data_IF_716896978176
#
_entry.id   IF_716896978176
#
_cell.length_a   1.000
_cell.length_b   1.000
_cell.length_c   1.000
_cell.angle_alpha   90.00
_cell.angle_beta   90.00
_cell.angle_gamma   90.00
#
_symmetry.space_group_name_H-M   'P 1'
#
loop_
_entity.id
_entity.type
_entity.pdbx_description
1 polymer ?
#
# COMPACT_ATOMS: atom_id res chain seq x y z
N UNK A 1 9.21 -13.37 1.72
CA UNK A 1 8.72 -12.47 1.40
C UNK A 1 9.62 -11.27 0.30
N UNK A 2 8.77 -10.46 -0.32
CA UNK A 2 9.95 -9.73 -1.54
C UNK A 2 9.44 -8.06 -0.68
N UNK A 3 10.50 -7.27 -1.17
CA UNK A 3 10.37 -6.17 -0.13
C UNK A 3 11.30 -5.05 -1.20
N UNK A 4 10.35 -3.86 -1.17
CA UNK A 4 10.60 -2.53 -2.16
C UNK A 4 11.52 -2.12 -1.20
N UNK A 5 13.00 -1.60 -1.48
CA UNK A 5 13.30 -0.22 -0.80
C UNK A 5 13.40 0.91 -1.80
N UNK A 6 12.72 2.16 -1.53
CA UNK A 6 12.80 3.34 -2.08
C UNK A 6 13.86 4.04 -1.11
N UNK A 7 14.59 4.95 -1.57
CA UNK A 7 16.19 5.56 -1.03
C UNK A 7 16.77 5.84 -2.05
N UNK A 8 16.76 7.43 -1.90
CA UNK A 8 17.84 8.11 -2.96
C UNK A 8 19.16 7.76 -2.29
N UNK A 9 20.19 7.76 -1.69
CA UNK A 9 20.48 7.55 -0.92
C UNK A 9 21.66 6.21 -1.29
N UNK A 10 21.87 6.00 -2.41
CA UNK A 10 22.83 4.62 -2.65
C UNK A 10 23.43 3.75 -1.46
N UNK A 11 23.85 4.34 -0.89
CA UNK A 11 24.82 3.67 0.00
C UNK A 11 23.97 3.01 0.88
N UNK A 12 23.16 3.88 1.48
CA UNK A 12 21.87 3.51 2.33
C UNK A 12 21.11 2.27 1.80
N UNK A 13 20.26 2.68 1.15
CA UNK A 13 19.62 1.63 0.40
C UNK A 13 20.57 0.77 0.18
N UNK A 14 21.81 0.34 -0.42
CA UNK A 14 22.37 -1.09 -0.55
C UNK A 14 22.90 -1.64 0.81
N UNK A 15 23.07 -1.02 2.11
CA UNK A 15 23.37 -0.99 3.48
C UNK A 15 21.44 -1.57 3.89
N UNK A 16 20.60 -1.16 3.89
CA UNK A 16 19.31 -1.77 4.34
C UNK A 16 19.22 -2.58 3.35
N UNK A 17 19.57 -3.13 1.87
CA UNK A 17 19.12 -4.10 1.15
C UNK A 17 20.04 -5.14 1.81
N UNK A 18 20.91 -4.88 2.17
CA UNK A 18 21.89 -6.47 2.50
C UNK A 18 21.51 -6.68 3.77
N UNK A 19 21.11 -5.69 4.69
CA UNK A 19 20.53 -5.89 6.17
C UNK A 19 18.88 -7.12 6.14
N UNK A 20 18.54 -6.46 5.08
CA UNK A 20 16.96 -7.41 4.48
C UNK A 20 17.50 -8.63 3.92
N UNK A 21 17.69 -8.85 2.85
CA UNK A 21 18.40 -10.17 2.45
C UNK A 21 19.09 -10.95 3.86
N UNK A 22 19.80 -10.62 4.63
CA UNK A 22 20.68 -11.55 5.85
C UNK A 22 19.02 -11.82 6.45
N UNK A 23 18.25 -11.19 6.59
CA UNK A 23 17.03 -11.45 7.47
C UNK A 23 15.86 -12.22 6.24
N UNK A 24 15.92 -12.65 5.51
CA UNK A 24 15.53 -13.43 4.19
C UNK A 24 14.50 -13.48 3.61
N UNK A 25 14.36 -11.90 3.24
CA UNK A 25 13.84 -10.81 2.12
C UNK A 25 14.47 -11.32 0.47
N UNK A 26 13.67 -11.06 0.17
CA UNK A 26 13.87 -10.55 -1.16
C UNK A 26 14.04 -9.33 -1.99
N UNK A 27 14.88 -8.57 -1.69
CA UNK A 27 15.20 -7.24 -1.70
C UNK A 27 15.09 -6.33 -3.61
N UNK A 28 14.38 -5.27 -3.64
CA UNK A 28 14.24 -4.67 -5.07
C UNK A 28 14.81 -3.04 -4.62
N UNK A 29 15.59 -2.56 -4.85
CA UNK A 29 16.25 -1.34 -4.66
C UNK A 29 15.28 -0.21 -5.54
N UNK A 30 14.96 0.68 -5.38
CA UNK A 30 14.75 2.01 -6.35
C UNK A 30 15.44 3.44 -5.98
N UNK A 31 15.69 4.45 -6.36
CA UNK A 31 16.42 5.67 -6.47
C UNK A 31 15.56 6.69 -6.70
N UNK A 32 14.65 6.59 -7.06
CA UNK A 32 13.25 7.34 -7.16
C UNK A 32 11.68 7.15 -7.58
N UNK A 33 10.96 7.89 -7.26
CA UNK A 33 9.37 7.18 -7.25
C UNK A 33 9.27 7.02 -8.99
N UNK A 34 10.08 7.41 -9.84
CA UNK A 34 9.48 7.25 -11.20
C UNK A 34 10.52 5.47 -11.51
N UNK A 35 11.43 5.22 -10.52
CA UNK A 35 12.12 3.72 -10.69
C UNK A 35 11.28 2.97 -10.13
N UNK A 36 10.53 3.48 -8.87
CA UNK A 36 10.13 2.35 -8.06
C UNK A 36 8.33 2.10 -8.81
N UNK A 37 8.19 2.55 -9.43
CA UNK A 37 6.80 2.08 -10.22
C UNK A 37 6.88 1.81 -11.48
N UNK A 38 8.37 1.35 -12.10
CA UNK A 38 8.31 0.04 -12.93
C UNK A 38 8.56 -0.89 -12.44
N UNK A 39 9.13 -1.01 -11.42
CA UNK A 39 8.93 -2.60 -10.87
C UNK A 39 7.71 -3.16 -10.84
N UNK A 40 7.73 -4.63 -11.42
CA UNK A 40 6.39 -5.46 -12.34
C UNK A 40 7.20 -6.70 -12.05
N UNK A 41 6.56 -7.56 -11.20
CA UNK A 41 5.16 -7.11 -10.43
C UNK A 41 5.80 -6.46 -9.18
N UNK A 42 4.78 -5.63 -8.67
CA UNK A 42 4.92 -4.48 -7.92
C UNK A 42 4.96 -5.11 -6.17
N UNK A 43 6.00 -5.34 -5.62
CA UNK A 43 5.96 -6.08 -4.15
C UNK A 43 4.70 -5.40 -3.36
N UNK A 44 4.24 -6.32 -2.30
CA UNK A 44 3.34 -5.95 -1.41
C UNK A 44 4.31 -5.34 -0.17
N UNK A 45 5.47 -5.41 0.00
CA UNK A 45 5.87 -4.72 1.61
C UNK A 45 6.93 -3.99 1.18
N UNK A 46 6.83 -2.60 1.48
CA UNK A 46 7.41 -1.68 0.97
C UNK A 46 8.50 -0.57 2.06
N UNK A 47 9.25 0.13 2.18
CA UNK A 47 10.36 0.78 2.64
C UNK A 47 10.30 2.32 1.87
N UNK A 48 10.05 3.13 2.29
CA UNK A 48 9.79 4.15 1.30
C UNK A 48 9.98 5.74 2.00
N UNK A 49 11.73 6.46 1.64
CA UNK A 49 11.90 7.68 2.42
C UNK A 49 11.10 8.38 1.11
N UNK A 50 10.66 9.65 2.41
CA UNK A 50 9.70 10.79 1.49
C UNK A 50 10.67 11.74 0.43
N UNK A 51 11.90 11.65 1.02
CA UNK A 51 12.77 12.78 0.44
C UNK A 51 13.33 12.50 -0.72
N UNK A 52 12.54 12.47 -1.55
CA UNK A 52 13.34 11.40 -3.06
C UNK A 52 13.11 12.70 -3.96
N UNK A 53 14.25 12.52 -5.20
CA UNK A 53 14.24 13.44 -5.89
C UNK A 53 12.85 13.73 -7.17
N UNK A 54 12.61 14.09 -8.10
CA UNK A 54 13.95 15.48 -7.83
C UNK A 54 13.85 16.76 -6.77
N UNK A 55 12.70 16.25 -5.81
CA UNK A 55 12.40 17.00 -4.97
C UNK A 55 12.65 16.85 -3.35
N UNK A 56 13.84 16.95 -3.79
CA UNK A 56 14.64 16.19 -2.02
C UNK A 56 14.26 16.77 -0.50
N UNK A 57 14.13 18.23 -0.83
CA UNK A 57 13.80 19.18 0.42
C UNK A 57 12.33 18.89 0.71
N UNK A 58 11.79 18.46 -0.42
CA UNK A 58 10.05 17.96 -0.08
C UNK A 58 9.28 16.77 -0.21
N UNK A 59 8.97 16.76 0.77
CA UNK A 59 7.99 15.11 1.08
C UNK A 59 6.95 14.62 -0.07
N UNK A 60 6.79 15.58 -1.34
CA UNK A 60 5.55 15.71 -1.99
C UNK A 60 5.94 14.27 -2.90
N UNK A 61 7.45 14.10 -3.34
CA UNK A 61 7.72 12.79 -4.33
C UNK A 61 7.42 11.58 -3.35
N UNK A 62 7.42 11.37 -2.57
CA UNK A 62 7.35 10.10 -1.77
C UNK A 62 5.96 9.98 -1.24
N UNK A 63 5.01 10.99 -0.99
CA UNK A 63 3.27 11.13 -0.63
C UNK A 63 2.82 10.47 -2.16
N UNK A 64 3.04 11.42 -3.19
CA UNK A 64 2.73 10.79 -4.64
C UNK A 64 3.11 9.23 -4.73
N UNK A 65 4.31 8.91 -4.59
CA UNK A 65 4.65 7.49 -4.55
C UNK A 65 3.35 6.76 -3.50
N UNK A 66 3.34 6.89 -2.60
CA UNK A 66 2.51 6.34 -1.28
C UNK A 66 1.31 5.94 -2.39
N UNK A 67 0.72 6.89 -3.43
CA UNK A 67 -0.58 7.21 -3.58
C UNK A 67 -0.98 6.36 -4.79
N UNK A 68 0.39 6.28 -5.85
CA UNK A 68 0.84 5.65 -6.56
C UNK A 68 0.85 3.73 -6.66
N UNK A 69 1.24 3.67 -5.16
CA UNK A 69 1.67 2.15 -4.73
C UNK A 69 0.42 1.57 -4.61
N UNK A 70 -0.72 2.22 -3.30
CA UNK A 70 -1.55 1.94 -3.21
C UNK A 70 -2.79 1.65 -4.09
N UNK A 71 -2.45 2.69 -5.38
CA UNK A 71 -3.41 2.69 -5.86
C UNK A 71 -3.70 1.27 -6.91
N UNK A 72 -2.22 0.83 -7.69
CA UNK A 72 -1.85 -0.18 -8.07
C UNK A 72 -2.37 -1.83 -6.93
N UNK A 73 -1.69 -1.65 -5.74
CA UNK A 73 -1.73 -2.67 -4.76
C UNK A 73 -2.15 -2.21 -3.72
N UNK A 74 -3.47 -2.18 -3.60
CA UNK A 74 -4.16 -1.74 -2.18
C UNK A 74 -4.04 -2.44 -1.20
N UNK A 75 -3.54 -3.59 -0.98
CA UNK A 75 -2.74 -4.57 0.39
C UNK A 75 -2.01 -4.14 0.69
N UNK A 76 -0.60 -3.22 -0.21
CA UNK A 76 0.53 -2.94 -0.12
C UNK A 76 0.60 -3.04 1.47
N UNK A 77 1.65 -3.07 1.95
CA UNK A 77 2.12 -2.57 3.63
C UNK A 77 3.14 -1.49 2.82
N UNK A 78 3.22 -0.09 2.83
CA UNK A 78 4.09 0.49 3.05
C UNK A 78 4.25 1.17 4.64
N UNK A 79 5.88 1.01 4.53
CA UNK A 79 6.53 1.60 5.87
C UNK A 79 7.52 2.50 5.61
N UNK A 80 7.10 4.09 6.17
CA UNK A 80 7.91 5.25 5.58
C UNK A 80 8.91 5.83 7.01
N UNK A 81 9.73 6.01 5.88
CA UNK A 81 11.04 6.48 6.70
C UNK A 81 11.08 8.10 6.42
N UNK A 82 11.22 9.17 7.76
CA UNK A 82 11.21 10.59 7.70
C UNK A 82 12.16 11.33 7.83
N UNK A 83 12.63 12.41 8.10
CA UNK A 83 13.21 13.64 8.71
C UNK A 83 12.63 13.62 9.88
N UNK A 84 13.63 14.15 11.21
CA UNK A 84 12.73 14.37 12.35
C UNK A 84 12.08 15.69 12.23
N UNK A 85 12.09 16.59 11.06
CA UNK A 85 11.15 18.05 11.12
C UNK A 85 10.06 17.61 10.43
N UNK A 86 9.59 16.55 9.91
CA UNK A 86 8.90 16.04 8.96
C UNK A 86 7.81 15.28 9.45
N UNK A 87 7.04 15.22 10.75
CA UNK A 87 6.39 14.61 11.31
C UNK A 87 4.94 14.76 11.22
N UNK A 88 4.77 16.17 10.53
CA UNK A 88 3.72 16.35 9.32
C UNK A 88 3.27 16.00 8.53
N UNK A 89 4.26 15.59 7.50
CA UNK A 89 4.67 14.42 6.36
C UNK A 89 4.56 13.23 6.96
N UNK A 90 4.54 12.45 8.08
CA UNK A 90 4.49 11.27 9.02
C UNK A 90 3.27 10.86 8.88
N UNK A 91 2.42 12.38 9.35
CA UNK A 91 1.50 12.23 9.23
C UNK A 91 0.61 11.86 8.28
N UNK A 92 0.90 12.28 7.45
CA UNK A 92 -0.25 12.74 5.72
C UNK A 92 0.02 11.22 5.25
N UNK A 93 1.23 10.51 5.31
CA UNK A 93 1.84 9.64 5.27
C UNK A 93 0.75 8.54 5.21
N UNK A 94 0.20 8.13 6.66
CA UNK A 94 -0.79 7.31 7.28
C UNK A 94 -2.16 8.13 7.34
N UNK A 95 -2.67 9.28 6.99
CA UNK A 95 -3.76 9.48 6.20
C UNK A 95 -3.74 8.85 4.44
N UNK A 96 -2.81 9.01 4.28
CA UNK A 96 -2.93 8.03 2.65
C UNK A 96 -3.15 6.67 2.85
N UNK A 97 -2.92 6.08 4.01
CA UNK A 97 -2.68 4.93 4.06
C UNK A 97 -1.36 4.08 4.23
N UNK A 98 -0.44 4.89 4.62
CA UNK A 98 1.00 4.42 5.01
C UNK A 98 0.55 3.21 5.99
N UNK A 99 1.26 1.98 6.12
CA UNK A 99 1.17 1.07 7.38
C UNK A 99 1.92 1.44 8.85
N UNK A 100 3.24 1.71 8.75
CA UNK A 100 3.51 2.39 9.90
C UNK A 100 4.66 3.68 9.43
N UNK A 101 5.00 4.13 9.90
CA UNK A 101 6.21 5.29 10.13
C UNK A 101 7.48 5.33 11.06
N UNK A 102 8.31 5.85 10.71
CA UNK A 102 9.59 5.72 11.39
C UNK A 102 10.59 7.30 11.49
N UNK A 103 11.03 7.82 12.34
CA UNK A 103 11.73 8.96 12.22
C UNK A 103 12.91 8.91 11.94
N UNK A 104 13.82 9.44 11.25
CA UNK A 104 15.54 9.69 10.93
C UNK A 104 16.28 10.05 12.47
N UNK A 105 17.04 9.54 12.79
CA UNK A 105 17.64 8.47 12.81
C UNK A 105 16.87 6.87 12.85
N UNK A 106 16.44 6.58 12.25
CA UNK A 106 15.83 5.10 12.60
C UNK A 106 16.96 3.91 13.03
N UNK A 107 16.48 3.44 14.18
CA UNK A 107 17.51 2.13 14.70
C UNK A 107 17.32 1.12 14.00
N UNK A 108 18.14 0.15 13.32
CA UNK A 108 17.94 -0.71 12.72
C UNK A 108 16.63 -1.81 13.30
N UNK A 109 17.20 -1.79 14.25
CA UNK A 109 15.97 -2.75 15.31
C UNK A 109 14.38 -2.78 15.05
N UNK A 110 14.56 -1.09 14.78
CA UNK A 110 13.13 -0.65 14.51
C UNK A 110 12.65 -0.78 13.56
N UNK A 111 13.48 -0.71 12.39
CA UNK A 111 13.20 -0.58 10.55
C UNK A 111 12.80 -1.99 10.51
N UNK A 112 13.57 -3.52 11.12
CA UNK A 112 13.41 -4.76 11.27
C UNK A 112 12.38 -5.29 11.73
N UNK A 113 11.77 -4.32 12.95
CA UNK A 113 10.52 -4.31 13.85
C UNK A 113 9.40 -4.75 12.61
N UNK A 114 9.27 -2.96 12.04
CA UNK A 114 8.71 -2.36 11.54
C UNK A 114 7.78 -3.22 10.26
N UNK A 115 8.86 -3.70 9.53
CA UNK A 115 8.89 -4.39 8.28
C UNK A 115 8.42 -5.93 8.85
N UNK A 116 8.79 -6.34 10.17
CA UNK A 116 8.26 -7.84 10.01
C UNK A 116 6.56 -7.90 10.60
N UNK A 117 6.25 -6.60 11.77
CA UNK A 117 4.52 -5.89 11.68
C UNK A 117 4.29 -6.20 10.38
N UNK A 118 4.48 -5.71 9.46
CA UNK A 118 4.11 -5.49 7.65
C UNK A 118 3.91 -6.86 7.31
N UNK A 119 4.85 -7.53 7.20
CA UNK A 119 4.92 -8.83 6.94
C UNK A 119 3.85 -9.83 7.47
N UNK A 120 4.21 -9.42 8.67
CA UNK A 120 2.72 -10.42 9.94
C UNK A 120 1.50 -9.93 9.12
N UNK A 121 1.24 -9.07 9.06
CA UNK A 121 -0.24 -8.40 8.29
C UNK A 121 -0.51 -8.48 7.28
N UNK A 122 0.26 -8.52 5.99
CA UNK A 122 -0.02 -9.43 4.68
C UNK A 122 -0.30 -10.92 5.25
N UNK A 123 0.69 -11.53 5.33
CA UNK A 123 0.18 -12.94 5.62
C UNK A 123 -1.07 -13.55 6.47
N UNK A 124 -1.22 -12.20 7.22
CA UNK A 124 -2.56 -12.90 7.79
C UNK A 124 -3.83 -12.12 6.83
N UNK A 125 -3.73 -11.51 6.19
CA UNK A 125 -4.94 -10.89 5.21
C UNK A 125 -4.87 -11.73 3.91
N UNK A 126 -3.70 -12.53 3.83
CA UNK A 126 -3.92 -13.81 2.88
C UNK A 126 -4.74 -14.52 3.44
N UNK A 127 -4.89 -15.17 4.25
CA UNK A 127 -5.52 -15.94 5.26
C UNK A 127 -6.88 -15.95 5.49
N UNK A 128 -7.17 -14.28 5.26
CA UNK A 128 -8.24 -14.29 5.51
C UNK A 128 -9.16 -14.09 4.31
N UNK A 129 -8.46 -13.60 3.18
CA UNK A 129 -9.17 -14.03 1.92
C UNK A 129 -8.91 -15.04 1.69
N UNK A 130 -8.22 -16.42 1.66
CA UNK A 130 -8.51 -18.22 1.94
C UNK A 130 -9.76 -18.47 2.36
N UNK A 131 -10.19 -17.68 3.50
CA UNK A 131 -11.28 -17.98 4.25
C UNK A 131 -12.75 -17.28 3.70
N UNK A 132 -12.51 -16.68 2.88
CA UNK A 132 -13.77 -15.70 2.06
C UNK A 132 -14.04 -14.56 3.03
N UNK A 133 -13.13 -13.79 4.15
CA UNK A 133 -13.15 -13.03 5.04
C UNK A 133 -11.97 -11.48 4.60
N UNK A 134 -12.74 -10.46 4.66
CA UNK A 134 -11.42 -9.46 4.40
C UNK A 134 -11.95 -8.27 5.24
N UNK A 135 -10.46 -7.82 5.45
CA UNK A 135 -10.41 -6.81 6.20
C UNK A 135 -10.79 -5.44 5.76
N UNK A 136 -10.98 -4.39 6.36
CA UNK A 136 -11.90 -3.11 5.08
C UNK A 136 -10.48 -2.02 6.32
N UNK A 137 -10.55 -1.73 5.96
CA UNK A 137 -9.56 -0.14 5.99
C UNK A 137 -10.44 1.36 5.65
N UNK A 138 -11.38 1.55 6.44
CA UNK A 138 -12.48 2.59 5.85
C UNK A 138 -11.98 3.60 6.79
N UNK A 139 -11.88 5.00 6.34
CA UNK A 139 -11.87 6.55 6.88
C UNK A 139 -12.98 7.11 6.29
N UNK A 140 -13.80 7.22 7.41
CA UNK A 140 -15.23 7.86 6.86
C UNK A 140 -15.17 9.37 7.80
N UNK A 141 -15.81 10.26 7.09
CA UNK A 141 -16.23 11.64 8.19
C UNK A 141 -17.44 11.76 8.63
N UNK A 142 -17.49 11.70 10.10
CA UNK A 142 -18.81 11.26 10.55
C UNK A 142 -19.83 11.85 10.19
N UNK A 143 -19.31 14.04 9.71
CA UNK A 143 -20.62 14.61 9.31
C UNK A 143 -21.10 14.33 7.92
N UNK A 144 -20.79 13.54 7.30
CA UNK A 144 -21.34 12.85 6.19
C UNK A 144 -22.51 12.09 6.19
N UNK A 145 -22.74 11.06 7.38
CA UNK A 145 -24.11 10.59 8.08
C UNK A 145 -23.87 8.84 7.25
N UNK A 146 -25.11 8.40 7.83
CA UNK A 146 -24.78 6.84 7.71
C UNK A 146 -24.49 6.40 6.66
N UNK A 147 -25.27 7.32 5.77
CA UNK A 147 -25.44 6.87 4.52
C UNK A 147 -24.36 6.82 3.24
N UNK A 148 -23.67 7.77 3.07
CA UNK A 148 -22.23 8.24 2.40
C UNK A 148 -21.32 6.87 3.35
N UNK A 149 -20.89 6.80 4.84
CA UNK A 149 -20.45 5.92 5.01
C UNK A 149 -20.91 4.31 5.03
N UNK A 150 -21.98 3.44 4.34
CA UNK A 150 -22.31 2.75 3.74
C UNK A 150 -21.93 2.36 2.40
N UNK A 151 -22.15 3.70 1.40
CA UNK A 151 -21.55 3.79 0.53
C UNK A 151 -20.29 3.84 0.04
N UNK A 152 -19.14 4.06 1.34
CA UNK A 152 -17.95 4.26 1.04
C UNK A 152 -17.25 2.51 1.45
N UNK A 153 -17.92 1.50 2.59
CA UNK A 153 -17.84 0.70 3.01
C UNK A 153 -18.38 -0.65 1.25
N UNK A 154 -19.56 0.00 0.61
CA UNK A 154 -19.67 -1.20 -0.50
C UNK A 154 -18.92 -0.61 -1.71
N UNK A 155 -18.51 0.70 -1.76
CA UNK A 155 -17.20 0.57 -2.75
C UNK A 155 -15.77 0.42 -2.44
N UNK A 156 -15.29 -0.14 -1.35
CA UNK A 156 -13.89 -0.92 -1.11
C UNK A 156 -14.26 -1.93 -1.02
N UNK A 157 -15.14 -2.64 -0.68
CA UNK A 157 -15.97 -4.23 -0.60
C UNK A 157 -15.40 -4.55 -2.10
N UNK A 158 -16.31 -3.80 -3.43
CA UNK A 158 -15.81 -3.62 -4.56
C UNK A 158 -14.49 -3.70 -5.41
N UNK A 159 -13.94 -2.74 -4.57
CA UNK A 159 -12.59 -2.25 -5.60
C UNK A 159 -11.77 -3.65 -4.86
N UNK A 160 -11.82 -3.99 -3.46
CA UNK A 160 -10.63 -5.07 -3.14
C UNK A 160 -10.90 -6.56 -3.70
N UNK A 161 -12.67 -6.77 -3.83
CA UNK A 161 -12.76 -8.19 -4.69
C UNK A 161 -12.14 -8.15 -5.80
N UNK A 162 -12.51 -7.13 -6.73
CA UNK A 162 -11.88 -7.08 -7.81
C UNK A 162 -10.24 -7.04 -7.75
N UNK A 163 -10.01 -6.20 -7.11
CA UNK A 163 -8.14 -6.47 -6.98
C UNK A 163 -7.68 -7.66 -6.17
N UNK A 164 -8.51 -8.21 -5.90
CA UNK A 164 -7.67 -9.93 -5.10
C UNK A 164 -8.21 -10.47 -6.29
N UNK A 165 -9.18 -10.58 -7.69
CA UNK A 165 -9.08 -11.39 -8.74
C UNK A 165 -8.90 -10.49 -9.98
N UNK A 166 -7.78 -10.05 -9.86
CA UNK A 166 -7.10 -9.18 -10.85
C UNK A 166 -7.98 -8.65 -12.02
N UNK A 167 -8.98 -8.07 -11.43
CA UNK A 167 -10.13 -7.68 -12.16
C UNK A 167 -11.19 -8.84 -12.66
N UNK A 168 -11.03 -9.64 -12.36
CA UNK A 168 -12.01 -11.07 -12.79
C UNK A 168 -12.99 -10.82 -12.15
N UNK A 169 -14.17 -9.84 -13.36
CA UNK A 169 -15.52 -9.46 -12.57
C UNK A 169 -16.52 -10.93 -11.74
N UNK A 170 -16.49 -12.21 -12.56
CA UNK A 170 -17.02 -13.23 -12.56
C UNK A 170 -16.81 -14.04 -11.14
N UNK A 171 -15.31 -14.20 -10.43
CA UNK A 171 -14.85 -14.27 -9.58
C UNK A 171 -14.92 -13.37 -8.40
N UNK A 172 -14.67 -12.11 -8.88
CA UNK A 172 -15.11 -10.80 -7.72
C UNK A 172 -16.62 -10.77 -7.22
N UNK A 173 -17.56 -11.31 -8.26
CA UNK A 173 -18.82 -11.41 -7.88
C UNK A 173 -19.34 -12.29 -7.08
N UNK A 174 -18.46 -13.76 -7.35
CA UNK A 174 -18.57 -14.68 -6.40
C UNK A 174 -18.01 -14.76 -5.08
N UNK A 175 -17.17 -14.08 -4.96
CA UNK A 175 -16.54 -13.87 -3.61
C UNK A 175 -17.47 -12.85 -2.69
N UNK A 176 -18.25 -12.12 -3.51
CA UNK A 176 -19.25 -11.08 -2.65
C UNK A 176 -20.42 -11.11 -2.69
N UNK A 177 -20.89 -12.67 -3.20
CA UNK A 177 -22.03 -13.47 -2.61
C UNK A 177 -22.88 -12.67 -3.94
N UNK A 178 -22.31 -12.20 -5.01
CA UNK A 178 -23.51 -11.26 -5.90
C UNK A 178 -23.28 -12.22 -7.10
N UNK A 179 -24.44 -11.85 -7.79
CA UNK A 179 -24.51 -12.36 -8.84
C UNK A 179 -23.89 -11.40 -10.03
N UNK A 180 -23.52 -11.54 -10.88
CA UNK A 180 -22.58 -11.07 -11.93
C UNK A 180 -23.04 -9.46 -12.56
N UNK A 181 -24.34 -9.86 -12.66
CA UNK A 181 -24.69 -8.20 -12.94
C UNK A 181 -25.07 -7.41 -12.37
N UNK A 182 -25.04 -8.02 -10.79
CA UNK A 182 -25.20 -6.93 -9.96
C UNK A 182 -24.10 -6.09 -9.60
N UNK A 183 -22.82 -6.71 -9.61
CA UNK A 183 -21.42 -6.17 -9.50
C UNK A 183 -21.41 -5.01 -10.76
N UNK A 184 -21.67 -5.30 -12.06
CA UNK A 184 -21.22 -4.25 -13.01
C UNK A 184 -22.44 -3.00 -12.38
N UNK A 185 -23.36 -3.14 -11.45
CA UNK A 185 -24.24 -1.89 -11.76
C UNK A 185 -23.14 -1.29 -10.27
N UNK A 186 -22.54 -2.13 -9.11
CA UNK A 186 -21.46 -1.08 -8.53
C UNK A 186 -20.22 -0.70 -9.05
N UNK A 187 -19.90 -1.23 -10.51
CA UNK A 187 -18.93 -0.78 -10.83
C UNK A 187 -19.28 0.64 -11.61
N UNK A 188 -20.40 0.94 -12.15
CA UNK A 188 -21.17 2.22 -12.64
C UNK A 188 -21.54 2.80 -11.78
N UNK A 189 -21.89 2.47 -10.41
CA UNK A 189 -22.67 3.23 -9.05
C UNK A 189 -20.90 4.12 -8.72
N UNK A 190 -20.35 3.42 -8.88
CA UNK A 190 -18.62 4.12 -7.91
C UNK A 190 -17.57 4.71 -9.35
N UNK A 191 -18.30 4.50 -10.57
CA UNK A 191 -17.04 4.76 -11.60
C UNK A 191 -16.05 4.07 -11.77
N UNK A 192 -15.86 2.63 -10.89
CA UNK A 192 -14.73 2.04 -10.98
C UNK A 192 -14.73 1.14 -12.82
N UNK A 193 -13.32 1.92 -13.41
CA UNK A 193 -12.97 0.93 -14.98
C UNK A 193 -12.38 -0.12 -14.41
N UNK A 194 -12.84 -1.20 -15.35
CA UNK A 194 -12.17 -2.44 -15.64
C UNK A 194 -10.53 -2.37 -16.33
N UNK A 195 -9.05 -2.45 -15.94
CA UNK A 195 -7.82 -2.30 -16.62
C UNK A 195 -8.21 -3.47 -17.46
N UNK A 196 -8.40 -3.64 -19.11
CA UNK A 196 -8.87 -4.31 -19.88
C UNK A 196 -7.03 -4.91 -20.19
N UNK A 197 -6.43 -5.94 -19.42
CA UNK A 197 -5.40 -6.49 -20.07
C UNK A 197 -5.17 -7.04 -21.11
#
# INVERSE_FOLDING_TARGET
PELLIVEDDEALASYLASVMIDDGYRVVCAHSRSEALKIHPQPLLALVDLGLPPAENFTSEGLFLIDALLANEPHSKIIVVTGQDEESAAFEAVRRGAFDFLCKPAAMTDIKAAIKRASLFLHHEEHLSESGEARLHITVRLANGPKDTADAVEEQMVRGALADTHGNVTEAARRLGLVRENLYYYLKKYGIQLNRT
#
